data_IF_440032162364
#
_entry.id   IF_440032162364
#
_cell.length_a   1.000
_cell.length_b   1.000
_cell.length_c   1.000
_cell.angle_alpha   90.00
_cell.angle_beta   90.00
_cell.angle_gamma   90.00
#
_symmetry.space_group_name_H-M   'P 1'
#
loop_
_entity.id
_entity.type
_entity.pdbx_description
1 polymer ?
#
# COMPACT_ATOMS: atom_id res chain seq x y z
N UNK A 1 -5.94 1.40 8.55
CA UNK A 1 -5.16 1.90 9.36
C UNK A 1 -5.14 3.40 8.57
N UNK A 2 -3.97 4.12 9.40
CA UNK A 2 -4.35 5.96 9.07
C UNK A 2 -3.08 6.13 7.99
N UNK A 3 -3.32 6.90 7.02
CA UNK A 3 -2.33 7.21 6.28
C UNK A 3 -1.05 7.00 6.90
N UNK A 4 -0.50 7.07 8.02
CA UNK A 4 0.99 7.40 8.26
C UNK A 4 1.13 5.88 8.55
N UNK A 5 0.58 5.19 9.11
CA UNK A 5 0.84 3.38 9.26
C UNK A 5 1.05 2.70 7.75
N UNK A 6 -0.08 3.13 6.93
CA UNK A 6 0.39 2.86 5.46
C UNK A 6 1.65 2.84 4.88
N UNK A 7 2.15 4.44 4.80
CA UNK A 7 3.98 4.82 4.64
C UNK A 7 4.89 4.02 5.27
N UNK A 8 4.64 3.66 6.82
CA UNK A 8 5.33 3.09 7.80
C UNK A 8 4.77 1.74 7.17
N UNK A 9 4.46 1.28 6.75
CA UNK A 9 4.20 0.14 6.63
C UNK A 9 4.53 -0.48 4.97
N UNK A 10 4.19 0.52 4.07
CA UNK A 10 4.80 0.36 3.32
C UNK A 10 6.74 0.19 3.38
N UNK A 11 7.55 1.36 3.52
CA UNK A 11 8.41 1.56 4.31
C UNK A 11 9.28 0.12 4.71
N UNK A 12 8.64 -0.19 5.70
CA UNK A 12 8.82 -1.88 6.48
C UNK A 12 8.84 -3.06 5.50
N UNK A 13 7.86 -2.83 4.51
CA UNK A 13 7.83 -4.30 3.52
C UNK A 13 8.41 -4.03 2.00
N UNK A 14 8.79 -2.71 1.66
CA UNK A 14 9.22 -2.51 0.14
C UNK A 14 10.69 -1.36 -0.03
N UNK A 15 11.10 -1.14 1.01
CA UNK A 15 12.02 0.08 1.75
C UNK A 15 11.15 1.51 1.40
N UNK A 16 12.32 2.34 1.46
CA UNK A 16 11.36 3.35 0.72
C UNK A 16 12.01 4.12 -0.32
N UNK A 17 12.61 3.38 -1.48
CA UNK A 17 12.77 3.83 -2.58
C UNK A 17 11.69 3.01 -3.34
N UNK A 18 11.70 2.02 -3.38
CA UNK A 18 10.44 0.91 -3.70
C UNK A 18 9.59 1.15 -3.74
N UNK A 19 8.98 1.16 -2.75
CA UNK A 19 7.70 1.47 -1.74
C UNK A 19 7.10 2.58 -2.95
N UNK A 20 7.85 3.87 -2.94
CA UNK A 20 6.96 5.01 -3.38
C UNK A 20 7.02 4.84 -5.03
N UNK A 21 7.97 4.22 -5.68
CA UNK A 21 7.75 3.70 -6.98
C UNK A 21 6.62 3.09 -7.06
N UNK A 22 6.26 1.94 -5.82
CA UNK A 22 4.58 1.44 -6.23
C UNK A 22 3.57 2.06 -6.37
N UNK A 23 3.76 3.11 -5.23
CA UNK A 23 2.87 4.13 -5.33
C UNK A 23 2.22 4.85 -6.06
N UNK A 24 3.22 5.83 -6.92
CA UNK A 24 2.92 5.96 -8.06
C UNK A 24 2.98 5.88 -9.31
N UNK A 25 3.75 4.14 -9.34
CA UNK A 25 3.44 3.63 -10.87
C UNK A 25 2.54 2.58 -11.19
N UNK A 26 2.27 2.06 -9.91
CA UNK A 26 1.35 0.28 -9.91
C UNK A 26 0.27 1.01 -9.80
N UNK A 27 -0.63 0.74 -10.96
CA UNK A 27 -2.41 0.14 -11.30
C UNK A 27 -2.31 -0.94 -10.78
N UNK A 28 -2.99 -0.40 -9.43
CA UNK A 28 -4.06 -1.56 -8.89
C UNK A 28 -5.27 -2.09 -9.30
N UNK A 29 -5.40 -3.61 -9.79
CA UNK A 29 -6.34 -4.03 -10.63
C UNK A 29 -7.91 -3.76 -10.35
N UNK A 30 -7.70 -3.96 -8.93
CA UNK A 30 -9.01 -4.43 -8.26
C UNK A 30 -9.41 -2.65 -7.66
N UNK A 31 -8.87 -1.61 -8.32
CA UNK A 31 -8.83 0.19 -7.59
C UNK A 31 -9.07 0.52 -9.25
N UNK A 32 -8.26 -0.30 -10.09
CA UNK A 32 -8.62 0.53 -11.24
C UNK A 32 -7.51 2.14 -11.80
N UNK A 33 -6.64 2.14 -10.59
CA UNK A 33 -5.82 3.19 -9.98
C UNK A 33 -4.63 2.85 -9.90
N UNK A 34 -3.80 3.85 -9.47
CA UNK A 34 -2.65 3.86 -8.43
C UNK A 34 -2.58 4.12 -7.04
N UNK A 35 -1.48 3.78 -6.10
CA UNK A 35 -1.97 3.77 -4.85
C UNK A 35 -2.36 5.39 -4.48
N UNK A 36 -1.81 6.07 -5.36
CA UNK A 36 -1.26 8.00 -5.46
C UNK A 36 -3.07 8.10 -5.57
N UNK A 37 -3.44 7.88 -6.85
CA UNK A 37 -4.64 8.60 -7.39
C UNK A 37 -5.66 7.56 -5.92
N UNK A 38 -5.79 7.06 -5.39
CA UNK A 38 -6.22 6.17 -4.37
C UNK A 38 -6.62 7.28 -3.14
N UNK A 39 -5.45 7.64 -2.81
CA UNK A 39 -5.31 8.48 -1.52
C UNK A 39 -5.27 9.65 -2.09
N UNK A 40 -5.30 10.43 -2.59
CA UNK A 40 -5.83 11.79 -3.45
C UNK A 40 -7.41 12.07 -3.11
N UNK A 41 -8.03 10.57 -3.46
CA UNK A 41 -9.47 10.36 -3.50
C UNK A 41 -10.61 10.16 -2.40
N UNK A 42 -9.10 9.91 -1.32
CA UNK A 42 -9.34 9.44 0.15
C UNK A 42 -10.01 8.47 0.39
N UNK A 43 -9.69 7.33 -0.49
CA UNK A 43 -10.03 5.69 -0.31
C UNK A 43 -9.38 5.36 1.07
N UNK A 44 -10.19 4.52 2.10
CA UNK A 44 -9.61 3.68 3.05
C UNK A 44 -7.87 3.59 2.65
N UNK A 45 -7.20 3.94 3.67
CA UNK A 45 -5.71 2.95 3.33
C UNK A 45 -5.54 1.81 3.78
N UNK A 46 -6.78 1.32 4.23
CA UNK A 46 -6.04 -0.63 4.27
C UNK A 46 -6.88 -0.84 3.10
N UNK A 47 -7.96 -0.65 2.35
CA UNK A 47 -8.32 -1.01 1.27
C UNK A 47 -7.57 -0.94 -0.24
N UNK A 48 -6.02 0.38 0.13
CA UNK A 48 -5.30 0.60 -0.83
C UNK A 48 -4.25 -0.31 -0.41
N UNK A 49 -3.75 -0.72 0.63
CA UNK A 49 -2.85 -1.85 1.15
C UNK A 49 -3.23 -3.26 0.83
N UNK A 50 -4.32 -3.70 1.22
CA UNK A 50 -4.91 -5.22 0.88
C UNK A 50 -4.69 -5.31 -0.78
N UNK A 51 -4.66 -4.08 -1.51
CA UNK A 51 -4.86 -4.07 -2.68
C UNK A 51 -3.75 -4.21 -3.67
N UNK A 52 -2.74 -3.71 -2.69
CA UNK A 52 -1.37 -3.50 -3.24
C UNK A 52 -0.31 -4.45 -2.38
N UNK A 53 -0.46 -5.33 -1.28
CA UNK A 53 -0.02 -6.44 -0.78
C UNK A 53 -0.61 -7.83 -2.10
N UNK A 54 -1.82 -7.68 -2.43
CA UNK A 54 -1.94 -8.82 -3.57
C UNK A 54 -1.33 -8.65 -4.43
N UNK A 55 -1.23 -7.21 -5.32
CA UNK A 55 -0.38 -7.23 -6.59
C UNK A 55 0.18 -7.60 -6.59
N UNK A 56 1.22 -7.23 -5.77
CA UNK A 56 2.49 -7.21 -5.47
C UNK A 56 3.35 -9.05 -4.69
N UNK A 57 2.42 -10.07 -4.64
CA UNK A 57 2.48 -11.10 -4.12
C UNK A 57 3.34 -11.55 -2.93
N UNK A 58 3.09 -9.98 -2.31
CA UNK A 58 3.90 -10.53 -0.79
C UNK A 58 3.39 -11.14 0.36
N UNK A 59 2.21 -11.40 0.34
CA UNK A 59 1.69 -12.80 1.02
C UNK A 59 0.75 -12.24 2.45
N UNK A 60 0.06 -12.78 3.13
CA UNK A 60 -0.70 -12.60 3.97
C UNK A 60 -0.50 -12.06 5.67
N UNK A 61 1.01 -12.30 5.64
CA UNK A 61 2.09 -11.51 6.86
C UNK A 61 2.20 -9.92 6.85
N UNK A 62 2.15 -9.60 5.68
CA UNK A 62 2.72 -8.29 4.65
C UNK A 62 1.24 -7.54 5.42
N UNK A 63 0.24 -8.34 4.88
CA UNK A 63 -1.20 -7.47 5.24
C UNK A 63 -1.15 -6.52 6.76
N UNK A 64 -1.08 -7.37 7.83
CA UNK A 64 -0.62 -7.16 8.79
C UNK A 64 0.56 -6.52 9.52
N UNK A 65 1.46 -5.93 9.03
CA UNK A 65 2.66 -5.61 9.33
C UNK A 65 2.50 -4.33 10.24
N UNK A 66 1.38 -3.51 9.63
CA UNK A 66 1.20 -1.89 11.12
C UNK A 66 0.62 -2.48 12.44
N UNK A 67 0.24 -3.67 12.50
CA UNK A 67 -0.21 -3.76 13.79
C UNK A 67 1.15 -4.01 15.31
N UNK A 68 2.16 -3.82 14.16
CA UNK A 68 3.74 -4.26 14.83
C UNK A 68 4.29 -3.09 15.06
N UNK A 69 3.89 -1.60 14.44
CA UNK A 69 4.45 -0.42 14.54
C UNK A 69 4.04 0.65 15.30
#
# INVERSE_FOLDING_TARGET
MTVSEFWLSLDVVFGSTLGRSLVSDLVLPELGMTATDALEKEYDPFTIWSALIAETGSGEEALWTYRRL
#
